data_IF_195320090458
#
_entry.id   IF_195320090458
#
_cell.length_a   1.000
_cell.length_b   1.000
_cell.length_c   1.000
_cell.angle_alpha   90.00
_cell.angle_beta   90.00
_cell.angle_gamma   90.00
#
_symmetry.space_group_name_H-M   'P 1'
#
loop_
_entity.id
_entity.type
_entity.pdbx_description
1 polymer ?
#
# COMPACT_ATOMS: atom_id res chain seq x y z
N UNK A 1 0.40 1.99 -23.30
CA UNK A 1 0.58 2.10 -21.76
C UNK A 1 -0.03 3.46 -21.36
N UNK A 2 -1.20 2.92 -20.33
CA UNK A 2 -2.22 4.35 -19.57
C UNK A 2 -1.58 4.40 -18.97
N UNK A 3 -1.72 5.64 -18.19
CA UNK A 3 -1.18 6.25 -17.06
C UNK A 3 -1.65 7.30 -16.33
N UNK A 4 -3.37 6.61 -16.30
CA UNK A 4 -3.86 7.29 -15.56
C UNK A 4 -4.11 6.96 -14.08
N UNK A 5 -3.81 6.00 -13.48
CA UNK A 5 -3.77 5.26 -12.39
C UNK A 5 -2.68 5.86 -11.83
N UNK A 6 -1.00 5.73 -12.41
CA UNK A 6 -0.23 6.35 -11.65
C UNK A 6 -0.25 8.25 -11.81
N UNK A 7 -0.92 8.81 -12.44
CA UNK A 7 -1.22 10.19 -12.19
C UNK A 7 -1.58 10.37 -11.11
N UNK A 8 -3.36 9.69 -11.19
CA UNK A 8 -3.92 9.91 -10.04
C UNK A 8 -2.80 9.53 -8.55
N UNK A 9 -2.58 8.27 -8.49
CA UNK A 9 -1.68 7.78 -7.50
C UNK A 9 -0.63 9.08 -6.99
N UNK A 10 0.29 9.50 -7.96
CA UNK A 10 1.26 10.23 -7.98
C UNK A 10 0.69 11.79 -6.91
N UNK A 11 -0.62 12.19 -7.67
CA UNK A 11 -1.30 13.20 -7.31
C UNK A 11 -1.53 13.61 -6.07
N UNK A 12 -2.26 12.09 -5.61
CA UNK A 12 -2.45 11.77 -4.15
C UNK A 12 -1.37 12.06 -3.04
N UNK A 13 -0.25 11.06 -3.59
CA UNK A 13 0.96 11.16 -2.94
C UNK A 13 1.49 12.51 -2.08
N UNK A 14 1.89 13.36 -3.61
CA UNK A 14 2.27 14.43 -3.13
C UNK A 14 1.57 15.53 -2.70
N UNK A 15 0.19 15.77 -2.57
CA UNK A 15 -1.17 16.16 -1.88
C UNK A 15 -0.81 15.29 -0.17
N UNK A 16 -0.77 14.32 -0.04
CA UNK A 16 -0.84 13.73 1.46
C UNK A 16 0.82 14.17 1.88
N UNK A 17 1.58 14.34 1.27
CA UNK A 17 3.16 14.82 2.27
C UNK A 17 3.00 16.12 2.18
N UNK A 18 2.18 17.02 1.24
CA UNK A 18 2.32 18.01 1.56
C UNK A 18 1.54 18.77 2.79
N UNK A 19 0.20 17.63 3.09
CA UNK A 19 -1.11 18.08 4.02
C UNK A 19 -0.76 17.18 5.08
N UNK A 20 -0.22 16.75 5.80
CA UNK A 20 0.42 15.54 6.52
C UNK A 20 1.38 15.88 7.30
N UNK A 21 2.55 16.16 6.03
CA UNK A 21 4.11 16.17 6.83
C UNK A 21 4.41 15.73 6.95
N UNK A 22 4.64 13.98 6.88
CA UNK A 22 4.86 13.22 7.74
C UNK A 22 6.34 13.18 7.86
N UNK A 23 6.71 12.60 9.48
CA UNK A 23 8.21 11.87 9.13
C UNK A 23 8.76 10.81 8.96
N UNK A 24 7.79 9.99 8.61
CA UNK A 24 7.76 8.55 8.37
C UNK A 24 6.66 8.27 7.44
N UNK A 25 6.84 7.67 5.93
CA UNK A 25 5.68 7.16 5.33
C UNK A 25 6.24 5.54 5.12
N UNK A 26 5.51 5.01 5.10
CA UNK A 26 5.76 3.33 4.29
C UNK A 26 4.37 2.91 3.56
N UNK A 27 4.62 1.91 2.68
CA UNK A 27 3.73 1.54 1.49
C UNK A 27 3.26 0.24 1.81
N UNK A 28 2.16 -0.47 1.86
CA UNK A 28 1.95 -1.94 2.48
C UNK A 28 1.22 -2.46 1.80
N UNK A 29 1.24 -3.46 0.94
CA UNK A 29 0.83 -4.49 -0.11
C UNK A 29 0.07 -5.82 0.12
N UNK A 30 -0.54 -6.31 -0.17
CA UNK A 30 -1.00 -7.61 -0.28
C UNK A 30 -0.19 -8.89 -1.33
N UNK A 31 -0.25 -9.58 -0.27
CA UNK A 31 0.51 -10.48 -0.73
C UNK A 31 0.01 -11.59 -2.03
N UNK A 32 0.60 -12.18 -3.16
CA UNK A 32 0.35 -13.32 -3.49
C UNK A 32 -0.33 -14.39 -3.35
N UNK A 33 0.21 -14.70 -1.84
CA UNK A 33 -0.29 -16.29 -1.39
C UNK A 33 -1.70 -16.06 -0.42
N UNK A 34 -2.65 -17.08 -0.59
CA UNK A 34 -3.28 -17.09 0.24
C UNK A 34 -3.35 -16.98 2.05
N UNK A 35 -3.96 -15.83 2.25
CA UNK A 35 -3.96 -15.93 3.57
C UNK A 35 -4.62 -16.43 4.20
N UNK A 36 -4.53 -16.31 5.73
CA UNK A 36 -5.26 -16.90 6.86
C UNK A 36 -7.18 -16.81 6.56
N UNK A 37 -7.40 -16.16 5.86
CA UNK A 37 -8.62 -15.72 5.54
C UNK A 37 -9.56 -16.69 4.74
N UNK A 38 -8.23 -16.96 3.67
CA UNK A 38 -9.18 -18.12 2.59
C UNK A 38 -8.95 -19.25 2.83
N UNK A 39 -8.26 -19.70 4.22
CA UNK A 39 -7.91 -21.21 4.74
C UNK A 39 -9.42 -21.18 5.48
N UNK A 40 -9.56 -20.44 6.43
CA UNK A 40 -11.06 -19.90 7.03
C UNK A 40 -12.46 -20.21 6.11
N UNK A 41 -12.36 -19.60 5.07
CA UNK A 41 -13.55 -19.13 4.20
C UNK A 41 -13.01 -19.13 2.86
N UNK A 42 -13.45 -20.12 2.20
CA UNK A 42 -12.52 -20.19 0.78
C UNK A 42 -13.22 -19.14 -0.37
N UNK A 43 -14.48 -19.17 0.17
CA UNK A 43 -15.72 -18.14 -0.59
C UNK A 43 -14.79 -16.48 -0.51
N UNK A 44 -13.95 -15.93 0.51
CA UNK A 44 -12.94 -14.79 0.79
C UNK A 44 -12.82 -14.25 -0.50
N UNK A 45 -13.18 -13.04 -1.15
CA UNK A 45 -13.01 -12.43 -2.02
C UNK A 45 -13.08 -12.94 -3.48
N UNK A 46 -14.14 -14.24 -3.09
CA UNK A 46 -14.24 -14.74 -4.68
C UNK A 46 -14.93 -14.29 -6.01
N UNK A 47 -15.37 -12.95 -5.54
CA UNK A 47 -16.52 -12.19 -5.96
C UNK A 47 -15.58 -11.03 -6.48
N UNK A 48 -14.37 -10.88 -6.39
CA UNK A 48 -13.59 -9.69 -6.69
C UNK A 48 -13.18 -10.04 -7.88
N UNK A 49 -13.64 -8.82 -8.57
CA UNK A 49 -12.64 -8.57 -9.86
C UNK A 49 -11.48 -8.74 -10.20
N UNK A 50 -10.55 -9.01 -11.36
CA UNK A 50 -9.53 -9.33 -11.38
C UNK A 50 -9.06 -7.49 -12.07
N UNK A 51 -7.71 -6.89 -11.32
CA UNK A 51 -7.40 -6.12 -11.63
C UNK A 51 -7.47 -5.95 -13.30
N UNK A 52 -7.49 -4.64 -14.10
CA UNK A 52 -7.71 -4.53 -15.49
C UNK A 52 -6.11 -4.08 -15.57
N UNK A 53 -6.25 -5.04 -16.71
CA UNK A 53 -4.55 -5.24 -17.50
C UNK A 53 -4.19 -3.84 -17.38
N UNK A 54 -5.03 -2.60 -17.44
CA UNK A 54 -4.12 -1.76 -18.38
C UNK A 54 -3.63 -0.89 -16.54
N UNK A 55 -4.27 -1.73 -16.01
CA UNK A 55 -3.87 -1.59 -14.24
C UNK A 55 -2.72 -1.95 -13.67
N UNK A 56 -2.49 -3.13 -14.57
CA UNK A 56 -1.41 -4.36 -13.75
C UNK A 56 -0.15 -3.59 -14.73
N UNK A 57 0.27 -2.99 -16.21
CA UNK A 57 0.96 -2.21 -16.63
C UNK A 57 1.46 -1.20 -16.22
N UNK A 58 1.05 -0.28 -15.19
CA UNK A 58 0.98 0.22 -14.48
C UNK A 58 2.05 0.43 -13.01
N UNK A 59 1.77 -1.13 -12.58
CA UNK A 59 2.23 -1.15 -11.24
C UNK A 59 4.04 -1.34 -11.22
N UNK A 60 4.56 -1.86 -12.35
CA UNK A 60 6.31 -1.39 -12.19
C UNK A 60 6.52 -0.18 -11.82
N UNK A 61 5.97 1.12 -12.13
CA UNK A 61 5.78 2.09 -12.33
C UNK A 61 5.92 3.13 -11.48
N UNK A 62 5.19 2.19 -10.49
CA UNK A 62 4.27 2.34 -9.12
C UNK A 62 5.42 2.35 -8.19
N UNK A 63 5.94 1.05 -8.45
CA UNK A 63 7.26 0.52 -7.44
C UNK A 63 8.37 0.98 -7.91
N UNK A 64 8.77 1.90 -8.64
CA UNK A 64 9.80 2.64 -8.87
C UNK A 64 9.41 3.96 -8.39
N UNK A 65 8.69 4.71 -8.64
CA UNK A 65 7.64 5.85 -7.96
C UNK A 65 8.14 5.80 -6.80
N UNK A 66 7.34 4.92 -5.78
CA UNK A 66 8.21 4.62 -4.31
C UNK A 66 9.52 4.40 -3.91
N UNK A 67 10.26 3.50 -4.47
CA UNK A 67 11.14 3.52 -4.39
C UNK A 67 12.05 4.73 -4.57
N UNK A 68 11.68 5.52 -5.63
CA UNK A 68 12.54 7.41 -5.81
C UNK A 68 12.01 8.02 -4.88
N UNK A 69 10.82 8.16 -4.45
CA UNK A 69 10.59 8.56 -3.71
C UNK A 69 11.28 8.63 -1.89
N UNK A 70 11.93 7.62 -2.00
CA UNK A 70 11.86 6.54 -0.72
C UNK A 70 11.50 6.55 0.45
N UNK A 71 9.90 5.79 0.04
CA UNK A 71 9.00 5.19 0.58
C UNK A 71 9.47 4.02 0.39
N UNK A 72 9.56 3.19 1.84
CA UNK A 72 9.79 1.49 1.86
C UNK A 72 8.37 1.22 1.69
N UNK A 73 8.61 -0.26 1.24
CA UNK A 73 7.14 -0.93 0.47
C UNK A 73 7.27 -2.03 1.83
N UNK A 74 6.50 -2.98 2.21
CA UNK A 74 6.24 -3.80 2.88
C UNK A 74 4.77 -4.77 2.47
N UNK A 75 5.78 -6.12 2.30
CA UNK A 75 4.74 -7.34 1.55
C UNK A 75 5.05 -8.23 2.72
N UNK A 76 3.87 -9.23 3.22
CA UNK A 76 4.45 -10.06 3.83
C UNK A 76 3.47 -11.41 3.61
N UNK A 77 4.23 -12.73 2.90
CA UNK A 77 3.49 -13.60 2.36
C UNK A 77 2.60 -14.36 3.62
N UNK A 78 1.28 -14.51 2.97
CA UNK A 78 0.30 -15.06 3.80
C UNK A 78 -1.07 -14.17 4.60
N UNK A 79 -0.38 -12.86 4.73
CA UNK A 79 -1.29 -11.19 5.91
C UNK A 79 -1.98 -10.43 3.91
N UNK A 80 -2.73 -9.86 4.99
CA UNK A 80 -2.68 -8.92 3.58
C UNK A 80 -2.61 -7.31 4.40
N UNK A 81 -2.50 -6.21 3.18
CA UNK A 81 -1.95 -4.95 3.76
C UNK A 81 -2.63 -4.28 5.01
N UNK A 82 -3.55 -4.51 5.33
CA UNK A 82 -4.45 -4.12 6.61
C UNK A 82 -3.81 -4.99 7.70
N UNK A 83 -3.39 -6.01 7.69
CA UNK A 83 -2.73 -6.82 9.07
C UNK A 83 -1.27 -6.01 8.81
N UNK A 84 -0.78 -5.97 7.90
CA UNK A 84 0.56 -4.85 8.31
C UNK A 84 0.12 -3.90 8.86
N UNK A 85 -0.22 -2.73 8.11
CA UNK A 85 -0.84 -1.46 8.63
C UNK A 85 -1.49 -1.29 10.02
N UNK A 86 -2.28 -2.46 10.36
CA UNK A 86 -3.15 -2.59 11.82
C UNK A 86 -1.47 -3.03 12.48
N UNK A 87 -0.94 -3.97 12.41
CA UNK A 87 0.20 -4.45 13.11
C UNK A 87 1.35 -2.95 13.78
N UNK A 88 1.45 -2.38 12.79
CA UNK A 88 2.35 -1.04 12.77
C UNK A 88 1.87 -0.47 13.43
N UNK A 89 0.37 0.14 13.32
CA UNK A 89 -0.56 1.19 14.11
C UNK A 89 -0.61 0.63 15.38
N UNK A 90 -0.19 -0.55 16.01
CA UNK A 90 -0.41 -0.91 17.44
C UNK A 90 1.13 -0.93 17.61
N UNK A 91 2.23 -0.82 16.76
CA UNK A 91 3.65 -1.56 17.55
C UNK A 91 4.92 -0.02 17.42
N UNK A 92 4.48 0.91 16.47
CA UNK A 92 4.68 2.08 16.80
C UNK A 92 4.01 2.91 17.80
N UNK A 93 5.29 3.36 18.05
CA UNK A 93 4.57 4.82 19.15
C UNK A 93 4.44 5.98 18.05
N UNK A 94 3.49 6.71 18.12
CA UNK A 94 2.90 7.83 17.51
C UNK A 94 4.09 8.73 18.43
N UNK A 95 5.14 8.70 17.58
CA UNK A 95 6.10 10.48 17.93
C UNK A 95 4.99 10.97 18.00
N UNK A 96 4.84 11.15 19.73
CA UNK A 96 4.40 12.97 19.49
C UNK A 96 5.13 14.05 19.29
N UNK A 97 5.00 14.65 18.10
CA UNK A 97 5.84 15.61 17.73
C UNK A 97 5.30 16.71 18.09
N UNK A 98 6.77 17.24 19.40
CA UNK A 98 6.45 18.31 20.34
C UNK A 98 6.58 19.91 19.23
N UNK A 99 5.72 20.52 19.62
CA UNK A 99 6.03 21.76 19.40
C UNK A 99 7.51 22.49 19.56
N UNK A 100 8.29 23.03 18.34
CA UNK A 100 8.68 24.07 18.31
C UNK A 100 8.43 25.60 18.73
#
# INVERSE_FOLDING_TARGET
MHTSALFGFSNQMIKLLRKENPDTIIAAFDSKEKTFRHEKYPEYKATREKMPDEMIDQLPYLWNLLEYLGVPTLEKPGFEADDIIGTLAKNMPMKATKSI
#
